data_IF_313822068818
#
_entry.id   IF_313822068818
#
_cell.length_a   1.000
_cell.length_b   1.000
_cell.length_c   1.000
_cell.angle_alpha   90.00
_cell.angle_beta   90.00
_cell.angle_gamma   90.00
#
_symmetry.space_group_name_H-M   'P 1'
#
loop_
_entity.id
_entity.type
_entity.pdbx_description
1 polymer ?
#
# COMPACT_ATOMS: atom_id res chain seq x y z
N UNK A 1 -8.81 15.45 18.54
CA UNK A 1 -10.39 15.93 17.97
C UNK A 1 -11.04 16.38 16.67
N UNK A 2 -10.24 17.29 16.44
CA UNK A 2 -10.95 17.80 15.41
C UNK A 2 -10.22 17.39 14.29
N UNK A 3 -8.95 16.62 13.98
CA UNK A 3 -8.50 16.12 12.90
C UNK A 3 -9.01 14.61 12.25
N UNK A 4 -9.65 13.88 13.01
CA UNK A 4 -10.56 12.94 13.13
C UNK A 4 -12.08 13.21 12.56
N UNK A 5 -12.49 14.41 13.45
CA UNK A 5 -13.84 14.96 12.62
C UNK A 5 -13.50 15.07 11.39
N UNK A 6 -12.57 15.91 11.14
CA UNK A 6 -12.54 16.47 9.41
C UNK A 6 -12.13 15.17 8.47
N UNK A 7 -11.32 14.44 9.08
CA UNK A 7 -11.48 12.72 8.30
C UNK A 7 -12.86 12.30 7.70
N UNK A 8 -13.17 12.27 9.33
CA UNK A 8 -14.41 11.70 8.83
C UNK A 8 -15.39 12.33 7.82
N UNK A 9 -15.73 13.69 7.98
CA UNK A 9 -16.32 14.55 7.57
C UNK A 9 -16.08 14.49 5.87
N UNK A 10 -14.51 14.82 5.29
CA UNK A 10 -14.28 14.83 4.06
C UNK A 10 -14.28 13.12 3.82
N UNK A 11 -14.38 12.18 4.02
CA UNK A 11 -14.81 11.04 3.67
C UNK A 11 -16.21 10.77 3.38
N UNK A 12 -17.27 11.51 4.11
CA UNK A 12 -18.49 11.04 4.23
C UNK A 12 -19.33 11.76 3.05
N UNK A 13 -18.53 13.23 2.97
CA UNK A 13 -19.07 14.00 2.16
C UNK A 13 -18.18 13.27 0.18
N UNK A 14 -16.95 13.38 0.51
CA UNK A 14 -16.41 12.47 -1.02
C UNK A 14 -17.24 11.43 -1.20
N UNK A 15 -17.58 10.44 -0.20
CA UNK A 15 -18.85 9.19 -1.10
C UNK A 15 -19.82 9.78 -1.52
N UNK A 16 -20.29 10.80 -1.76
CA UNK A 16 -21.84 11.32 -2.20
C UNK A 16 -21.11 12.16 -3.65
N UNK A 17 -19.79 13.00 -4.04
CA UNK A 17 -19.28 12.95 -4.82
C UNK A 17 -19.04 12.44 -6.31
N UNK A 18 -19.10 12.82 -7.46
CA UNK A 18 -19.08 11.65 -8.79
C UNK A 18 -17.71 11.47 -8.41
N UNK A 19 -17.56 10.43 -9.56
CA UNK A 19 -16.15 9.71 -9.74
C UNK A 19 -15.04 10.17 -10.49
N UNK A 20 -14.28 10.18 -10.12
CA UNK A 20 -13.20 10.88 -10.64
C UNK A 20 -12.79 10.24 -11.95
N UNK A 21 -12.72 10.89 -13.34
CA UNK A 21 -11.73 10.31 -14.69
C UNK A 21 -10.33 10.70 -14.77
N UNK A 22 -10.05 8.98 -14.80
CA UNK A 22 -8.52 9.28 -14.87
C UNK A 22 -8.54 8.31 -16.69
N UNK A 23 -7.95 9.03 -17.88
CA UNK A 23 -7.25 8.48 -18.35
C UNK A 23 -6.07 7.54 -18.52
N UNK A 24 -5.64 6.57 -18.70
CA UNK A 24 -4.54 6.04 -18.47
C UNK A 24 -3.74 5.95 -19.92
N UNK A 25 -2.46 6.04 -20.09
CA UNK A 25 -1.81 6.13 -21.37
C UNK A 25 -0.37 4.94 -21.20
N UNK A 26 -0.31 4.28 -21.92
CA UNK A 26 0.94 3.22 -22.23
C UNK A 26 1.13 3.36 -23.30
N UNK A 27 2.51 3.75 -23.40
CA UNK A 27 3.37 3.93 -24.66
C UNK A 27 4.39 3.15 -24.39
N UNK A 28 4.57 2.49 -26.01
CA UNK A 28 5.85 1.42 -26.59
C UNK A 28 7.04 2.29 -27.00
N UNK A 29 8.11 2.58 -26.92
CA UNK A 29 9.06 3.40 -27.26
C UNK A 29 10.20 2.21 -27.83
N UNK A 30 10.77 2.26 -28.88
CA UNK A 30 11.16 0.82 -29.44
C UNK A 30 12.38 2.14 -30.05
N UNK A 31 13.50 1.71 -29.88
CA UNK A 31 14.72 2.00 -30.76
C UNK A 31 14.72 1.79 -32.31
N UNK A 32 15.64 2.93 -33.01
CA UNK A 32 15.30 2.62 -34.84
C UNK A 32 15.92 1.55 -35.05
N UNK A 33 16.79 1.01 -34.42
CA UNK A 33 17.61 -0.99 -34.94
C UNK A 33 15.97 -1.66 -33.98
N UNK A 34 15.47 -1.34 -33.48
CA UNK A 34 14.09 -2.18 -32.91
C UNK A 34 15.07 -3.37 -31.71
N UNK A 35 15.65 -3.49 -31.57
CA UNK A 35 16.68 -4.23 -30.30
C UNK A 35 16.11 -3.59 -28.87
N UNK A 36 15.81 -2.74 -28.64
CA UNK A 36 15.35 -1.93 -27.52
C UNK A 36 13.89 -2.20 -27.62
N UNK A 37 13.03 -2.10 -26.59
CA UNK A 37 11.77 -1.16 -26.60
C UNK A 37 11.75 -1.03 -24.90
N UNK A 38 11.14 0.29 -24.84
CA UNK A 38 11.19 0.80 -23.44
C UNK A 38 9.55 0.70 -23.45
N UNK A 39 8.81 1.01 -22.00
CA UNK A 39 7.54 1.00 -21.52
C UNK A 39 7.43 1.94 -20.73
N UNK A 40 6.63 2.98 -20.76
CA UNK A 40 6.24 3.92 -20.23
C UNK A 40 4.77 3.99 -20.02
N UNK A 41 3.88 4.38 -18.43
CA UNK A 41 2.58 3.87 -18.02
C UNK A 41 2.54 5.51 -17.21
N UNK A 42 1.25 6.04 -17.68
CA UNK A 42 0.82 7.38 -16.90
C UNK A 42 -0.35 7.54 -16.96
N UNK A 43 -0.87 8.53 -16.37
CA UNK A 43 -1.92 8.89 -15.75
C UNK A 43 -2.46 10.07 -16.12
N UNK A 44 -3.49 10.46 -16.85
CA UNK A 44 -3.91 12.21 -16.56
C UNK A 44 -5.34 11.97 -16.37
N UNK A 45 -5.24 13.33 -15.25
CA UNK A 45 -6.97 13.38 -14.30
C UNK A 45 -7.81 14.50 -15.19
N UNK A 46 -8.72 13.72 -16.50
CA UNK A 46 -9.78 14.30 -16.92
C UNK A 46 -10.63 15.29 -15.93
N UNK A 47 -11.35 14.67 -14.72
CA UNK A 47 -11.98 15.09 -13.93
C UNK A 47 -11.60 14.63 -12.42
N UNK A 48 -11.66 15.32 -11.36
CA UNK A 48 -10.74 15.34 -10.16
C UNK A 48 -11.54 14.61 -9.28
N UNK A 49 -13.17 14.67 -9.52
CA UNK A 49 -14.21 14.12 -8.60
C UNK A 49 -14.52 14.11 -7.36
N UNK A 50 -14.37 13.30 -5.94
CA UNK A 50 -14.41 13.37 -4.63
C UNK A 50 -12.56 12.49 -4.39
N UNK A 51 -11.71 12.61 -5.89
CA UNK A 51 -10.25 13.22 -5.17
C UNK A 51 -9.61 14.53 -5.27
N UNK A 52 -10.86 15.37 -5.42
CA UNK A 52 -10.40 17.02 -4.95
C UNK A 52 -10.57 17.27 -3.17
N UNK A 53 -11.27 16.27 -2.82
CA UNK A 53 -12.20 16.57 -1.54
C UNK A 53 -11.27 15.59 -0.22
N UNK A 54 -11.26 13.79 -0.92
CA UNK A 54 -10.17 13.08 -0.19
C UNK A 54 -9.30 11.87 -0.96
N UNK A 55 -8.18 11.56 -1.09
CA UNK A 55 -7.32 10.65 -1.26
C UNK A 55 -7.03 9.63 0.01
N UNK A 56 -7.21 8.42 0.10
CA UNK A 56 -6.63 7.52 1.02
C UNK A 56 -5.01 8.18 0.76
N UNK A 57 -5.03 8.11 2.40
CA UNK A 57 -3.64 7.57 2.27
C UNK A 57 -2.51 6.32 2.35
N UNK A 58 -1.66 6.72 1.35
CA UNK A 58 -0.96 5.43 1.28
C UNK A 58 0.32 5.44 1.88
N UNK A 59 0.38 4.05 2.36
CA UNK A 59 0.89 3.50 3.84
C UNK A 59 2.11 3.16 3.00
N UNK A 60 3.64 4.22 3.60
CA UNK A 60 4.18 4.05 3.26
C UNK A 60 5.46 3.42 2.39
N UNK A 61 4.92 1.85 2.50
CA UNK A 61 5.43 0.67 2.05
C UNK A 61 4.56 -0.22 0.92
N UNK A 62 3.36 0.80 0.39
CA UNK A 62 2.61 -0.10 -0.15
C UNK A 62 3.87 0.06 -1.64
N UNK A 63 5.00 -0.91 -1.85
CA UNK A 63 5.93 -0.64 -3.14
C UNK A 63 5.49 -0.26 -4.84
N UNK A 64 6.30 0.58 -4.96
CA UNK A 64 6.65 0.97 -6.06
C UNK A 64 5.47 0.80 -7.47
N UNK A 65 4.26 -0.27 -7.29
CA UNK A 65 3.30 0.18 -8.58
C UNK A 65 2.15 1.03 -8.34
N UNK A 66 1.84 1.76 -7.65
CA UNK A 66 1.14 2.81 -6.96
C UNK A 66 1.03 4.06 -7.29
N UNK A 67 2.64 4.64 -7.21
CA UNK A 67 3.78 5.78 -7.70
C UNK A 67 3.53 5.46 -9.45
N UNK A 68 3.23 4.79 -10.06
CA UNK A 68 3.33 4.93 -11.25
C UNK A 68 1.96 5.69 -11.81
N UNK A 69 0.70 5.64 -11.18
CA UNK A 69 -0.61 6.33 -11.41
C UNK A 69 -0.71 7.62 -11.24
N UNK A 70 0.58 8.53 -10.83
CA UNK A 70 0.73 9.36 -10.25
C UNK A 70 1.64 10.55 -11.70
N UNK A 71 2.08 9.09 -12.54
CA UNK A 71 3.25 10.10 -13.36
C UNK A 71 2.26 10.51 -14.81
N UNK A 72 2.30 11.97 -14.69
CA UNK A 72 1.89 12.48 -15.77
C UNK A 72 2.57 12.59 -17.00
N UNK A 73 2.30 11.89 -17.99
CA UNK A 73 2.66 10.94 -19.47
C UNK A 73 2.30 13.15 -20.12
N UNK A 74 3.25 13.47 -21.32
CA UNK A 74 2.85 14.42 -21.95
C UNK A 74 2.01 13.71 -23.30
N UNK A 75 1.07 15.01 -24.02
CA UNK A 75 0.85 14.38 -24.97
C UNK A 75 1.62 14.03 -25.62
N UNK A 76 1.67 12.44 -26.51
CA UNK A 76 2.81 11.65 -27.37
C UNK A 76 1.57 10.98 -28.61
N UNK A 77 2.24 11.75 -30.19
CA UNK A 77 1.37 11.23 -31.43
C UNK A 77 2.54 9.78 -31.40
N UNK A 78 1.56 8.61 -32.25
CA UNK A 78 2.07 7.72 -32.67
C UNK A 78 3.26 8.05 -33.96
N UNK A 79 4.36 7.37 -34.01
CA UNK A 79 5.78 7.73 -34.40
C UNK A 79 6.70 9.04 -34.06
N UNK A 80 6.26 9.56 -32.90
CA UNK A 80 6.74 10.80 -32.79
C UNK A 80 7.95 10.77 -32.47
N UNK A 81 9.13 11.29 -33.01
CA UNK A 81 10.69 11.11 -33.06
C UNK A 81 11.07 11.61 -31.88
N UNK A 82 11.21 11.07 -30.80
CA UNK A 82 11.87 11.35 -29.22
C UNK A 82 13.20 11.37 -29.50
N UNK A 83 13.96 12.91 -28.78
CA UNK A 83 15.56 12.34 -28.23
C UNK A 83 15.48 11.24 -27.15
N UNK A 84 16.79 10.88 -27.15
CA UNK A 84 17.27 10.24 -26.00
C UNK A 84 17.76 11.31 -25.39
N UNK A 85 17.65 11.80 -24.36
CA UNK A 85 18.31 12.98 -23.52
C UNK A 85 19.32 11.72 -22.51
N UNK A 86 18.88 11.34 -21.47
CA UNK A 86 20.02 10.40 -20.06
C UNK A 86 19.59 9.00 -20.47
N UNK A 87 20.26 8.18 -20.59
CA UNK A 87 20.02 6.52 -20.40
C UNK A 87 20.77 6.11 -19.10
N UNK A 88 20.26 6.11 -17.70
CA UNK A 88 20.39 5.60 -16.46
C UNK A 88 20.63 4.22 -16.38
N UNK A 89 21.70 3.66 -15.64
CA UNK A 89 21.57 2.26 -15.57
C UNK A 89 20.88 1.43 -14.35
N UNK A 90 19.45 1.23 -14.16
CA UNK A 90 19.23 1.00 -13.02
C UNK A 90 18.94 -0.64 -12.30
N UNK A 91 19.56 -1.16 -10.81
CA UNK A 91 19.87 -2.09 -10.47
C UNK A 91 18.38 -2.51 -9.16
N UNK A 92 17.94 -3.53 -9.72
CA UNK A 92 16.62 -3.82 -8.86
C UNK A 92 17.04 -4.69 -7.85
N UNK A 93 17.00 -4.70 -6.40
CA UNK A 93 17.45 -6.01 -5.59
C UNK A 93 15.79 -6.18 -4.95
N UNK A 94 15.43 -7.56 -4.65
CA UNK A 94 14.65 -7.81 -3.62
C UNK A 94 14.70 -7.65 -2.61
N UNK A 95 13.68 -6.62 -1.87
CA UNK A 95 13.19 -6.57 -0.75
C UNK A 95 12.65 -7.39 0.30
N UNK A 96 13.17 -7.38 1.12
CA UNK A 96 11.83 -8.64 1.93
C UNK A 96 10.52 -8.15 2.44
N UNK A 97 9.91 -8.74 2.53
CA UNK A 97 8.22 -8.40 2.64
C UNK A 97 8.03 -7.07 3.73
N UNK A 98 7.33 -6.06 3.86
CA UNK A 98 7.27 -5.13 4.56
C UNK A 98 6.75 -5.67 5.75
N UNK A 99 6.80 -5.24 6.79
CA UNK A 99 6.80 -4.85 8.33
C UNK A 99 5.42 -4.52 8.66
N UNK A 100 4.76 -5.32 9.17
CA UNK A 100 2.86 -4.57 9.77
C UNK A 100 3.33 -2.99 10.12
N UNK A 101 2.33 -2.02 9.96
CA UNK A 101 1.80 -1.28 10.67
C UNK A 101 0.72 -1.28 10.94
N UNK A 102 -0.34 -0.37 12.18
CA UNK A 102 -1.53 -0.51 12.63
C UNK A 102 -2.50 -0.93 11.57
N UNK A 103 -2.09 0.22 10.27
CA UNK A 103 -3.45 0.15 9.50
C UNK A 103 -2.92 -1.21 8.70
N UNK A 104 -1.70 -1.49 8.23
CA UNK A 104 -1.90 -2.47 7.87
C UNK A 104 -2.23 -3.97 8.45
N UNK A 105 -1.84 -3.88 9.49
CA UNK A 105 -2.10 -5.33 10.47
C UNK A 105 -3.72 -5.25 10.93
N UNK A 106 -4.30 -4.57 11.30
CA UNK A 106 -6.02 -4.21 11.02
C UNK A 106 -6.75 -4.79 9.81
N UNK A 107 -5.79 -4.74 8.60
CA UNK A 107 -6.47 -4.93 7.29
C UNK A 107 -6.52 -6.04 7.51
N UNK A 108 -4.65 -6.72 7.87
CA UNK A 108 -4.61 -8.36 7.95
C UNK A 108 -5.55 -9.08 8.43
N UNK A 109 -5.76 -8.43 9.69
CA UNK A 109 -6.92 -9.16 10.37
C UNK A 109 -7.95 -8.97 10.42
N UNK A 110 -8.81 -8.39 9.12
CA UNK A 110 -9.77 -8.32 8.68
C UNK A 110 -10.04 -9.06 7.65
N UNK A 111 -9.22 -9.16 6.80
CA UNK A 111 -8.70 -10.50 5.73
C UNK A 111 -8.87 -11.85 6.38
N UNK A 112 -8.32 -12.00 6.99
CA UNK A 112 -8.14 -13.47 8.12
C UNK A 112 -9.53 -13.80 8.99
N UNK A 113 -10.50 -12.48 9.04
CA UNK A 113 -11.85 -12.92 9.96
C UNK A 113 -11.63 -12.76 11.20
N UNK A 114 -10.02 -12.53 11.76
CA UNK A 114 -9.82 -12.43 13.24
C UNK A 114 -9.84 -11.02 13.40
N UNK A 115 -10.67 -10.94 14.65
CA UNK A 115 -11.09 -9.89 15.45
C UNK A 115 -12.25 -9.33 14.56
N UNK A 116 -12.96 -7.93 15.44
CA UNK A 116 -14.04 -6.98 14.78
C UNK A 116 -13.71 -5.67 15.16
N UNK A 117 -14.24 -5.09 14.88
CA UNK A 117 -14.03 -3.18 15.10
C UNK A 117 -13.98 -2.95 16.28
N UNK A 118 -15.02 -3.21 17.04
CA UNK A 118 -14.58 -3.06 18.36
C UNK A 118 -13.42 -3.93 18.87
N UNK A 119 -12.89 -4.42 18.78
CA UNK A 119 -11.61 -5.70 19.65
C UNK A 119 -10.34 -4.87 18.75
N UNK A 120 -10.10 -4.91 17.34
CA UNK A 120 -8.33 -4.60 16.85
C UNK A 120 -8.14 -3.46 18.00
N UNK A 121 -8.11 -2.52 18.32
CA UNK A 121 -7.56 -1.30 18.88
C UNK A 121 -6.64 -2.92 20.31
N UNK A 122 -7.57 -3.56 20.76
CA UNK A 122 -7.52 -4.33 22.43
C UNK A 122 -6.42 -5.15 22.01
N UNK A 123 -6.47 -5.82 20.87
CA UNK A 123 -5.35 -7.05 20.38
C UNK A 123 -4.32 -5.93 20.25
N UNK A 124 -3.98 -5.19 19.25
CA UNK A 124 -3.25 -4.79 19.34
C UNK A 124 -2.17 -3.51 20.86
N UNK A 125 -3.34 -3.12 21.62
CA UNK A 125 -3.12 -2.79 22.92
C UNK A 125 -2.19 -3.65 23.76
N UNK A 126 -2.58 -5.26 24.02
CA UNK A 126 -2.36 -6.01 24.45
C UNK A 126 -1.23 -6.37 24.68
N UNK A 127 -0.91 -6.74 22.81
CA UNK A 127 0.31 -7.90 22.07
C UNK A 127 1.50 -6.66 22.66
N UNK A 128 1.69 -5.24 22.59
CA UNK A 128 2.08 -4.18 23.02
C UNK A 128 2.68 -3.98 24.83
N UNK A 129 1.12 -4.20 25.29
CA UNK A 129 1.46 -4.29 26.68
C UNK A 129 1.96 -5.27 27.49
N UNK A 130 2.20 -6.50 27.00
CA UNK A 130 2.31 -7.96 27.41
C UNK A 130 4.05 -8.09 26.66
N UNK A 131 4.63 -7.11 25.52
CA UNK A 131 5.79 -7.51 25.07
C UNK A 131 6.00 -8.25 24.45
N UNK A 132 5.80 -8.57 23.49
CA UNK A 132 4.62 -9.43 22.37
C UNK A 132 5.43 -8.46 21.06
N UNK A 133 5.36 -7.73 20.84
CA UNK A 133 6.11 -6.72 19.91
C UNK A 133 6.00 -5.59 20.20
N UNK A 134 7.17 -5.20 19.57
CA UNK A 134 7.65 -3.55 19.77
C UNK A 134 7.07 -2.50 18.55
N UNK A 135 7.27 -1.18 18.71
CA UNK A 135 6.28 -0.35 17.61
C UNK A 135 7.14 0.35 17.51
N UNK A 136 8.46 0.28 16.58
CA UNK A 136 9.57 1.00 15.97
C UNK A 136 9.21 1.74 14.50
N UNK A 137 9.55 2.88 14.62
CA UNK A 137 9.24 3.79 13.20
C UNK A 137 8.30 3.51 12.61
N UNK A 138 7.18 3.40 13.09
CA UNK A 138 5.42 3.26 12.89
C UNK A 138 5.19 1.26 12.37
N UNK A 139 6.23 0.44 12.41
CA UNK A 139 6.30 -1.05 12.29
C UNK A 139 6.51 -1.73 13.50
N UNK A 140 5.65 -2.96 13.22
CA UNK A 140 5.76 -4.03 14.12
C UNK A 140 7.08 -4.73 14.69
N UNK A 141 7.64 -5.18 15.23
CA UNK A 141 8.89 -6.06 15.48
C UNK A 141 8.27 -6.67 16.49
N UNK A 142 8.45 -8.03 16.33
CA UNK A 142 8.27 -9.03 17.30
C UNK A 142 9.36 -9.41 18.05
N UNK A 143 9.03 -9.16 19.41
CA UNK A 143 10.27 -9.47 20.43
C UNK A 143 10.40 -11.01 20.79
N UNK A 144 12.05 -11.15 21.56
CA UNK A 144 12.24 -12.15 21.37
C UNK A 144 11.36 -13.33 22.31
N UNK A 145 10.22 -12.93 23.79
CA UNK A 145 8.91 -13.42 23.87
C UNK A 145 7.82 -13.45 23.04
N UNK A 146 7.39 -12.95 22.17
CA UNK A 146 6.34 -12.89 21.48
C UNK A 146 6.94 -14.16 20.64
N UNK A 147 7.91 -14.27 19.44
CA UNK A 147 8.87 -14.98 18.92
C UNK A 147 8.58 -16.93 19.53
N UNK A 148 9.35 -16.96 21.04
CA UNK A 148 9.20 -17.98 21.99
C UNK A 148 7.73 -18.65 22.36
N UNK A 149 7.17 -17.76 22.42
CA UNK A 149 5.76 -18.44 23.01
C UNK A 149 4.98 -18.50 21.71
N UNK A 150 4.62 -18.05 20.72
CA UNK A 150 4.57 -18.32 18.74
C UNK A 150 5.29 -19.75 18.76
N UNK A 151 6.02 -19.87 18.80
CA UNK A 151 6.97 -20.97 18.34
C UNK A 151 6.61 -22.41 19.25
N UNK A 152 6.07 -21.97 20.52
CA UNK A 152 5.77 -23.03 21.39
C UNK A 152 4.17 -23.22 20.86
N UNK A 153 3.45 -22.56 20.90
CA UNK A 153 2.07 -22.82 20.53
C UNK A 153 1.64 -23.35 19.36
N UNK A 154 2.60 -22.98 18.13
CA UNK A 154 2.40 -23.72 16.81
C UNK A 154 3.20 -24.86 17.40
N UNK A 155 4.06 -25.11 17.65
CA UNK A 155 4.31 -26.65 17.47
C UNK A 155 4.07 -27.68 18.74
N UNK A 156 2.92 -27.14 19.67
CA UNK A 156 2.46 -27.63 20.74
C UNK A 156 1.00 -27.83 20.58
N UNK A 157 0.45 -26.79 19.98
CA UNK A 157 -1.25 -25.98 20.03
C UNK A 157 -1.61 -25.52 18.71
N UNK A 158 -0.95 -26.41 17.96
CA UNK A 158 -1.38 -25.71 16.69
C UNK A 158 -2.76 -25.75 16.39
N UNK A 159 -3.94 -26.35 17.03
CA UNK A 159 -5.30 -25.95 16.12
C UNK A 159 -5.76 -25.16 17.16
N UNK A 160 -5.19 -24.37 18.14
CA UNK A 160 -5.46 -23.30 18.84
C UNK A 160 -5.32 -22.07 18.19
N UNK A 161 -4.09 -21.75 16.71
CA UNK A 161 -3.21 -20.73 16.68
C UNK A 161 -4.27 -20.79 14.85
N UNK A 162 -4.22 -21.68 14.24
CA UNK A 162 -4.17 -21.60 13.02
C UNK A 162 -5.96 -20.30 13.08
N UNK A 163 -5.44 -20.05 11.68
CA UNK A 163 -6.21 -18.69 11.40
C UNK A 163 -7.32 -18.80 11.33
N UNK A 164 -8.25 -20.53 10.35
CA UNK A 164 -9.32 -20.64 10.23
C UNK A 164 -10.10 -20.87 11.27
N UNK A 165 -9.73 -21.58 12.50
CA UNK A 165 -10.02 -21.79 13.53
C UNK A 165 -10.74 -20.72 14.92
N UNK A 166 -9.78 -19.63 14.28
CA UNK A 166 -9.91 -18.04 15.07
C UNK A 166 -11.04 -16.98 15.09
#
# INVERSE_FOLDING_TARGET
QSALYELIWKRTIASQMENAKLERINTSISSEDKENTFTATGSIVLFDGFLKLYKEGKDENTGSDEERDEIFLPELKENELLKLNKADQNQHFTQPPPRYTEASLVKKLEELGIGRPSTYASIIGVLQARQYVNFEKKHFIPEDRGRIVTSFLVNFFKQYVEYDFT
#
